data_IF_789265172894
#
_entry.id   IF_789265172894
#
_cell.length_a   1.000
_cell.length_b   1.000
_cell.length_c   1.000
_cell.angle_alpha   90.00
_cell.angle_beta   90.00
_cell.angle_gamma   90.00
#
_symmetry.space_group_name_H-M   'P 1'
#
loop_
_entity.id
_entity.type
_entity.pdbx_description
1 polymer ?
#
# COMPACT_ATOMS: atom_id res chain seq x y z
N UNK A 1 16.73 -15.32 -10.82
CA UNK A 1 16.57 -14.04 -11.02
C UNK A 1 16.18 -13.20 -10.10
N UNK A 2 16.80 -12.35 -9.16
CA UNK A 2 16.46 -11.39 -7.56
C UNK A 2 15.47 -10.34 -7.91
N UNK A 3 15.35 -9.87 -6.79
CA UNK A 3 14.73 -8.36 -6.95
C UNK A 3 15.21 -7.55 -7.59
N UNK A 4 14.39 -6.95 -9.03
CA UNK A 4 15.07 -5.73 -9.75
C UNK A 4 14.82 -4.59 -9.21
N UNK A 5 16.29 -4.25 -8.54
CA UNK A 5 16.10 -2.90 -8.14
C UNK A 5 15.28 -1.81 -8.63
N UNK A 6 14.53 -0.81 -8.04
CA UNK A 6 13.91 0.27 -8.22
C UNK A 6 14.89 1.19 -9.10
N UNK A 7 14.56 1.95 -10.01
CA UNK A 7 15.45 2.81 -10.89
C UNK A 7 16.03 3.88 -9.76
N UNK A 8 17.01 4.79 -10.14
CA UNK A 8 17.73 5.73 -8.85
C UNK A 8 16.90 7.71 -8.96
N UNK A 9 16.47 7.02 -10.28
CA UNK A 9 15.67 8.89 -10.18
C UNK A 9 13.83 8.59 -10.12
N UNK A 10 13.31 7.48 -9.42
CA UNK A 10 11.91 7.32 -9.13
C UNK A 10 11.82 8.00 -7.41
N UNK A 11 10.74 8.84 -7.13
CA UNK A 11 10.32 8.78 -5.94
C UNK A 11 10.08 7.85 -4.83
N UNK A 12 10.75 8.25 -3.50
CA UNK A 12 10.94 6.87 -2.63
C UNK A 12 9.82 7.46 -1.28
N UNK A 13 9.43 6.70 -0.43
CA UNK A 13 8.99 6.42 0.74
C UNK A 13 9.94 6.49 1.85
N UNK A 14 9.16 6.81 3.10
CA UNK A 14 10.06 6.90 4.34
C UNK A 14 10.66 5.39 4.46
N UNK A 15 10.31 4.27 4.30
CA UNK A 15 10.92 3.15 3.98
C UNK A 15 11.68 2.79 2.84
N UNK A 16 11.79 3.84 2.08
CA UNK A 16 12.95 3.67 0.70
C UNK A 16 12.45 2.77 -0.48
N UNK A 17 11.34 2.46 0.18
CA UNK A 17 10.67 1.73 -1.37
C UNK A 17 10.04 2.82 -2.11
N UNK A 18 10.23 2.33 -3.86
CA UNK A 18 9.15 3.03 -4.21
C UNK A 18 7.85 3.64 -4.59
N UNK A 19 7.67 5.14 -4.58
CA UNK A 19 6.25 5.33 -4.46
C UNK A 19 6.02 4.63 -6.37
N UNK A 20 5.13 3.59 -5.98
CA UNK A 20 4.00 2.94 -6.66
C UNK A 20 3.02 2.40 -6.56
N UNK A 21 1.53 3.43 -7.00
CA UNK A 21 0.50 2.65 -6.45
C UNK A 21 0.02 1.77 -7.23
N UNK A 22 0.39 1.63 -8.76
CA UNK A 22 0.34 0.88 -9.54
C UNK A 22 0.54 -0.36 -9.01
N UNK A 23 1.55 -0.83 -8.12
CA UNK A 23 1.82 -2.52 -7.77
C UNK A 23 0.33 -3.13 -7.62
N UNK A 24 -0.50 -2.62 -6.46
CA UNK A 24 -1.27 -3.63 -6.13
C UNK A 24 -2.10 -3.81 -7.19
N UNK A 25 -2.37 -3.58 -8.06
CA UNK A 25 -3.55 -3.63 -9.53
C UNK A 25 -2.58 -5.15 -10.32
N UNK A 26 -1.56 -4.53 -10.18
CA UNK A 26 -0.30 -5.65 -11.33
C UNK A 26 -0.29 -7.00 -9.99
N UNK A 27 -0.27 -7.00 -8.72
CA UNK A 27 -0.50 -8.18 -7.74
C UNK A 27 -1.76 -8.51 -8.09
N UNK A 28 -2.70 -7.90 -7.94
CA UNK A 28 -3.81 -8.54 -8.13
C UNK A 28 -4.49 -9.84 -9.44
N UNK A 29 -3.37 -8.63 -10.51
CA UNK A 29 -3.84 -9.64 -11.63
C UNK A 29 -2.67 -10.45 -12.20
N UNK A 30 -1.73 -10.69 -11.41
CA UNK A 30 -0.81 -11.63 -11.34
C UNK A 30 -1.23 -12.81 -10.31
N UNK A 31 -2.02 -12.66 -8.90
CA UNK A 31 -2.44 -13.46 -7.99
C UNK A 31 -3.76 -14.36 -8.89
N UNK A 32 -4.43 -13.32 -9.39
CA UNK A 32 -5.47 -14.17 -9.93
C UNK A 32 -5.48 -15.00 -11.35
N UNK A 33 -3.92 -15.00 -11.98
CA UNK A 33 -3.26 -15.84 -13.25
C UNK A 33 -3.04 -17.21 -12.40
N UNK A 34 -2.33 -16.68 -11.08
CA UNK A 34 -1.95 -17.89 -10.37
C UNK A 34 -3.09 -18.72 -9.52
N UNK A 35 -3.85 -18.33 -9.31
CA UNK A 35 -4.82 -19.06 -8.19
C UNK A 35 -6.09 -19.50 -8.98
N UNK A 36 -6.24 -19.21 -9.61
CA UNK A 36 -7.66 -18.92 -11.00
C UNK A 36 -8.74 -18.31 -10.02
N UNK A 37 -9.96 -19.01 -9.55
CA UNK A 37 -11.09 -18.16 -9.57
C UNK A 37 -11.30 -18.23 -8.31
N UNK A 38 -10.23 -18.24 -6.99
CA UNK A 38 -9.86 -18.10 -5.63
C UNK A 38 -10.36 -16.46 -5.09
N UNK A 39 -11.62 -16.09 -4.66
CA UNK A 39 -11.61 -15.03 -4.10
C UNK A 39 -10.29 -14.01 -3.95
N UNK A 40 -10.23 -13.33 -3.78
CA UNK A 40 -8.84 -11.94 -3.24
C UNK A 40 -9.31 -11.01 -2.51
N UNK A 41 -8.38 -11.03 -1.49
CA UNK A 41 -8.44 -9.48 -0.73
C UNK A 41 -6.99 -8.82 -0.74
N UNK A 42 -7.07 -7.90 -0.64
CA UNK A 42 -6.00 -7.07 -0.48
C UNK A 42 -5.71 -6.78 0.96
N UNK A 43 -5.30 -7.62 1.57
CA UNK A 43 -4.80 -7.42 3.46
C UNK A 43 -4.13 -6.62 4.22
N UNK A 44 -2.97 -6.13 2.79
CA UNK A 44 -2.20 -4.92 3.43
C UNK A 44 -1.69 -3.99 2.42
N UNK A 45 -2.04 -2.59 2.29
CA UNK A 45 -1.66 -1.52 1.26
C UNK A 45 -1.68 -0.36 1.94
N UNK A 46 -0.67 0.54 1.80
CA UNK A 46 -0.29 1.80 2.29
C UNK A 46 0.97 2.37 1.76
N UNK A 47 1.50 3.11 2.47
CA UNK A 47 2.62 4.19 2.21
C UNK A 47 3.14 4.73 3.33
N UNK A 48 4.42 4.75 3.41
CA UNK A 48 5.21 5.44 4.45
C UNK A 48 5.62 7.08 4.06
N UNK A 49 4.78 8.13 5.12
CA UNK A 49 5.25 9.17 4.77
C UNK A 49 4.49 10.07 5.88
N UNK A 50 5.22 11.14 5.76
CA UNK A 50 5.03 12.17 6.91
C UNK A 50 4.35 13.27 6.09
N UNK A 51 3.64 13.14 4.96
CA UNK A 51 2.75 14.26 4.26
C UNK A 51 1.37 13.54 4.15
N UNK A 52 -0.09 14.02 4.65
CA UNK A 52 -0.93 12.83 4.27
C UNK A 52 -1.66 13.29 3.14
N UNK A 53 -0.97 14.49 2.45
CA UNK A 53 -1.25 14.64 0.52
C UNK A 53 -1.01 13.66 -0.25
N UNK A 54 -0.04 13.63 0.12
CA UNK A 54 1.23 11.83 -0.55
C UNK A 54 0.34 10.60 0.12
N UNK A 55 -0.15 10.31 1.29
CA UNK A 55 -0.83 9.43 1.76
C UNK A 55 -2.19 9.52 0.35
N UNK A 56 -2.89 10.33 0.53
CA UNK A 56 -4.58 10.34 -0.35
C UNK A 56 -4.26 9.92 -1.38
N UNK A 57 -2.99 10.49 -2.00
CA UNK A 57 -2.35 10.59 -3.38
C UNK A 57 -2.47 9.26 -3.90
N UNK A 58 -1.66 8.73 -3.02
CA UNK A 58 -1.17 6.78 -3.42
C UNK A 58 -2.32 5.78 -3.01
N UNK A 59 -3.24 6.64 -2.00
CA UNK A 59 -4.74 5.51 -1.80
C UNK A 59 -5.56 6.37 -2.86
N UNK A 60 -5.67 7.01 -3.27
CA UNK A 60 -5.94 7.27 -4.66
C UNK A 60 -5.93 6.67 -6.37
N UNK A 61 -4.86 6.36 -6.17
CA UNK A 61 -4.13 5.57 -7.30
C UNK A 61 -4.23 3.92 -7.16
N UNK A 62 -3.96 3.72 -6.10
CA UNK A 62 -4.03 2.20 -5.32
C UNK A 62 -5.05 1.74 -5.08
N UNK A 63 -6.28 2.65 -4.74
CA UNK A 63 -8.02 2.21 -5.24
C UNK A 63 -8.53 2.14 -6.62
N UNK A 64 -8.17 2.91 -7.34
CA UNK A 64 -8.18 3.01 -8.95
C UNK A 64 -8.01 2.01 -9.70
N UNK A 65 -6.61 1.24 -8.87
CA UNK A 65 -6.27 0.01 -9.65
C UNK A 65 -6.80 -1.24 -8.74
N UNK A 66 -7.48 -1.37 -7.51
CA UNK A 66 -8.35 -1.94 -7.11
C UNK A 66 -9.20 -2.43 -8.21
N UNK A 67 -9.57 -0.76 -8.42
CA UNK A 67 -11.35 -0.55 -8.72
C UNK A 67 -11.17 -1.29 -10.06
N UNK A 68 -9.78 -0.95 -10.86
CA UNK A 68 -9.80 -1.70 -12.46
C UNK A 68 -9.91 -3.14 -12.58
N UNK A 69 -9.04 -3.96 -11.59
CA UNK A 69 -9.08 -5.14 -11.77
C UNK A 69 -10.24 -5.53 -10.98
N UNK A 70 -11.25 -5.07 -10.47
CA UNK A 70 -12.67 -5.49 -10.32
C UNK A 70 -13.44 -5.34 -12.09
N UNK A 71 -13.15 -4.29 -12.50
CA UNK A 71 -13.47 -4.25 -14.01
C UNK A 71 -12.92 -5.43 -15.06
N UNK A 72 -11.84 -5.89 -15.00
CA UNK A 72 -11.18 -7.08 -15.39
C UNK A 72 -11.72 -8.12 -14.99
N UNK A 73 -12.88 -8.11 -14.09
CA UNK A 73 -13.46 -9.23 -13.51
C UNK A 73 -12.86 -10.37 -12.50
N UNK A 74 -11.87 -9.53 -11.90
CA UNK A 74 -11.22 -10.35 -10.51
C UNK A 74 -12.44 -10.57 -9.83
N UNK A 75 -12.37 -11.37 -9.03
CA UNK A 75 -13.24 -11.52 -7.66
C UNK A 75 -12.60 -10.91 -6.47
N UNK A 76 -12.60 -9.62 -6.35
CA UNK A 76 -12.04 -8.90 -5.24
C UNK A 76 -13.08 -8.83 -4.23
N UNK A 77 -12.51 -8.90 -2.85
CA UNK A 77 -13.58 -9.27 -1.77
C UNK A 77 -13.15 -7.93 -0.64
N UNK A 78 -12.29 -7.39 -0.51
CA UNK A 78 -11.70 -6.36 0.48
C UNK A 78 -10.80 -5.59 0.04
N UNK A 79 -10.35 -4.51 0.94
CA UNK A 79 -9.02 -3.81 0.72
C UNK A 79 -8.92 -3.41 2.43
N UNK A 80 -7.49 -3.72 2.98
CA UNK A 80 -7.42 -3.40 4.16
C UNK A 80 -6.11 -2.34 3.97
N UNK A 81 -6.17 -1.32 4.75
CA UNK A 81 -5.50 -0.35 4.30
C UNK A 81 -4.35 -0.64 5.43
N UNK A 82 -3.40 -1.07 5.56
CA UNK A 82 -1.82 -0.78 5.95
C UNK A 82 -1.60 0.78 6.50
N UNK A 83 -1.83 1.37 7.45
CA UNK A 83 -2.51 1.18 8.69
C UNK A 83 -3.92 1.97 9.38
N UNK A 84 -4.60 1.60 10.25
CA UNK A 84 -5.44 2.23 11.33
C UNK A 84 -4.77 3.79 11.50
N UNK A 85 -3.73 3.09 12.46
CA UNK A 85 -3.33 3.66 13.35
C UNK A 85 -1.50 4.16 12.96
N UNK A 86 -0.41 5.10 12.81
CA UNK A 86 0.73 4.90 12.87
C UNK A 86 1.26 3.92 14.19
N UNK A 87 2.11 3.05 13.80
CA UNK A 87 2.69 1.81 14.23
C UNK A 87 4.04 1.49 14.10
N UNK A 88 4.70 0.52 15.05
CA UNK A 88 6.13 0.25 15.15
C UNK A 88 6.49 -0.81 14.49
N UNK A 89 7.45 -0.19 13.12
CA UNK A 89 7.96 -0.14 12.30
C UNK A 89 9.27 -0.99 12.22
N UNK A 90 8.88 -2.80 13.01
CA UNK A 90 9.75 -3.35 12.68
C UNK A 90 11.20 -3.14 13.86
N UNK A 91 11.65 -2.08 13.99
CA UNK A 91 12.99 -0.73 14.67
C UNK A 91 12.66 0.45 14.59
N UNK A 92 11.71 1.11 14.25
CA UNK A 92 11.64 2.40 14.17
C UNK A 92 9.63 2.62 14.35
N UNK A 93 9.67 4.19 14.92
CA UNK A 93 8.43 4.82 15.08
C UNK A 93 8.43 6.10 13.78
N UNK A 94 9.42 6.07 13.05
CA UNK A 94 9.81 6.86 12.23
C UNK A 94 9.31 6.65 11.02
N UNK A 95 9.12 5.27 10.56
CA UNK A 95 8.02 5.39 9.65
C UNK A 95 6.43 5.26 9.74
N UNK A 96 5.86 6.19 8.99
CA UNK A 96 4.30 6.55 9.12
C UNK A 96 3.56 5.92 8.34
N UNK A 97 2.48 4.63 8.91
CA UNK A 97 1.66 4.07 7.88
C UNK A 97 0.18 4.47 8.26
N UNK A 98 -0.12 5.37 8.72
CA UNK A 98 -1.72 5.37 9.76
C UNK A 98 -1.93 6.53 8.47
N UNK A 99 -3.29 6.03 8.49
CA UNK A 99 -4.25 6.90 8.27
C UNK A 99 -4.88 8.23 9.43
N UNK A 100 -4.17 7.81 10.72
CA UNK A 100 -4.69 8.52 11.74
C UNK A 100 -3.54 8.86 12.32
N UNK A 101 -2.93 9.80 12.82
CA UNK A 101 -1.31 9.66 12.96
C UNK A 101 -1.34 9.30 14.77
N UNK A 102 -0.49 8.90 15.43
CA UNK A 102 -0.49 9.13 16.61
C UNK A 102 0.74 9.96 17.43
N UNK A 103 0.51 10.91 18.44
CA UNK A 103 1.56 11.09 19.23
C UNK A 103 1.47 10.44 20.59
N UNK A 104 3.09 10.27 20.49
CA UNK A 104 3.93 8.80 21.16
C UNK A 104 3.95 9.40 22.43
N UNK A 105 3.93 10.50 22.91
CA UNK A 105 4.05 10.62 24.47
C UNK A 105 2.67 10.52 25.14
N UNK A 106 1.80 11.09 24.35
CA UNK A 106 -0.11 11.44 25.02
C UNK A 106 -0.95 9.92 24.58
N UNK A 107 -0.60 9.36 23.67
CA UNK A 107 -1.25 8.46 22.71
C UNK A 107 -2.51 8.97 22.33
N UNK A 108 -2.82 10.06 21.90
CA UNK A 108 -3.69 10.68 21.03
C UNK A 108 -3.49 10.47 19.79
N UNK A 109 -4.72 10.68 19.17
CA UNK A 109 -5.06 10.18 17.60
C UNK A 109 -5.90 11.66 17.00
#
# INVERSE_FOLDING_TARGET
DGPIPAADDVERTLTTWEYYPGAVGEALRHTAEVVGDVPLIVTENGIATDDDSRRADYYAGALSEVASALEDGIDIRGYLAWSALDNYEWGTYKATFGLIAIDWETFER
#
